data_IF_420355411669
#
_entry.id   IF_420355411669
#
_cell.length_a   1.000
_cell.length_b   1.000
_cell.length_c   1.000
_cell.angle_alpha   90.00
_cell.angle_beta   90.00
_cell.angle_gamma   90.00
#
_symmetry.space_group_name_H-M   'P 1'
#
loop_
_entity.id
_entity.type
_entity.pdbx_description
1 polymer ?
#
# COMPACT_ATOMS: atom_id res chain seq x y z
N UNK A 1 -9.74 -12.14 12.20
CA UNK A 1 -9.33 -10.79 10.94
C UNK A 1 -11.29 -10.20 11.37
N UNK A 2 -11.54 -9.44 12.04
CA UNK A 2 -12.93 -8.43 12.01
C UNK A 2 -13.04 -8.57 10.62
N UNK A 3 -14.26 -8.42 10.27
CA UNK A 3 -14.68 -9.44 8.97
C UNK A 3 -14.56 -7.58 7.93
N UNK A 4 -13.97 -7.61 7.18
CA UNK A 4 -13.93 -6.61 6.02
C UNK A 4 -14.83 -5.69 5.19
N UNK A 5 -16.20 -6.48 5.34
CA UNK A 5 -17.51 -6.27 4.60
C UNK A 5 -18.02 -5.06 4.94
N UNK A 6 -17.52 -4.00 5.26
CA UNK A 6 -18.14 -2.30 5.39
C UNK A 6 -17.26 -1.60 4.61
N UNK A 7 -16.40 -2.24 4.16
CA UNK A 7 -15.08 -0.72 3.25
C UNK A 7 -14.75 -1.47 2.00
N UNK A 8 -15.67 -0.06 1.00
CA UNK A 8 -15.18 -0.40 -0.36
C UNK A 8 -13.90 -0.62 -0.85
N UNK A 9 -13.03 -0.84 0.15
CA UNK A 9 -11.65 -0.86 -0.16
C UNK A 9 -11.23 -2.28 -0.53
N UNK A 10 -10.84 -2.59 -1.52
CA UNK A 10 -10.41 -4.04 -1.94
C UNK A 10 -8.67 -4.04 -1.95
N UNK A 11 -8.06 -4.58 -1.06
CA UNK A 11 -6.65 -4.42 -0.89
C UNK A 11 -5.81 -5.76 -1.91
N UNK A 12 -4.96 -5.23 -2.09
CA UNK A 12 -4.20 -6.28 -2.90
C UNK A 12 -2.65 -6.35 -2.45
N UNK A 13 -2.11 -5.39 -2.20
CA UNK A 13 -0.75 -5.19 -1.51
C UNK A 13 -1.09 -4.95 -0.08
N UNK A 14 -0.60 -5.35 0.98
CA UNK A 14 -0.62 -4.99 2.17
C UNK A 14 0.94 -5.15 3.37
N UNK A 15 0.73 -4.32 3.96
CA UNK A 15 1.82 -4.51 5.06
C UNK A 15 1.04 -4.48 6.40
N UNK A 16 0.79 -6.00 6.92
CA UNK A 16 -0.22 -5.83 8.53
C UNK A 16 0.64 -5.97 9.47
N UNK A 17 1.41 -6.02 9.46
CA UNK A 17 2.80 -5.58 10.93
C UNK A 17 2.95 -4.21 10.85
N UNK A 18 2.26 -3.45 10.45
CA UNK A 18 2.49 -1.86 10.25
C UNK A 18 2.90 -1.34 11.85
N UNK A 19 2.33 -1.89 12.41
CA UNK A 19 1.70 -1.54 13.86
C UNK A 19 3.18 -1.70 14.49
N UNK A 20 4.07 -2.25 14.77
CA UNK A 20 5.34 -2.73 14.55
C UNK A 20 6.51 -1.85 14.52
N UNK A 21 6.10 -0.69 13.00
CA UNK A 21 6.96 0.02 12.49
C UNK A 21 6.66 1.34 12.13
N UNK A 22 5.10 2.00 12.38
CA UNK A 22 4.40 3.07 12.77
C UNK A 22 5.81 4.25 13.38
N UNK A 23 6.99 4.25 13.50
CA UNK A 23 8.07 5.31 13.70
C UNK A 23 8.22 5.59 15.20
N UNK A 24 8.30 6.21 15.80
CA UNK A 24 8.00 7.00 17.27
C UNK A 24 6.55 6.03 17.80
N UNK A 25 5.81 5.71 16.90
CA UNK A 25 4.81 4.86 17.89
C UNK A 25 4.44 3.67 17.07
N UNK A 26 5.45 3.05 17.11
CA UNK A 26 5.90 1.73 17.16
C UNK A 26 5.36 1.06 18.25
N UNK A 27 4.40 0.28 18.47
CA UNK A 27 4.42 -0.87 19.35
C UNK A 27 2.79 -0.54 20.25
N UNK A 28 2.92 1.56 19.88
CA UNK A 28 1.65 2.05 20.82
C UNK A 28 1.21 2.78 20.04
N UNK A 29 1.03 2.52 18.47
CA UNK A 29 -0.36 2.84 17.62
C UNK A 29 -1.50 2.20 17.62
N UNK A 30 -2.40 3.11 17.43
CA UNK A 30 -3.93 2.82 16.99
C UNK A 30 -3.81 2.02 15.51
N UNK A 31 -2.61 1.92 14.09
CA UNK A 31 -2.53 1.48 13.60
C UNK A 31 -2.14 0.42 13.62
N UNK A 32 -2.88 -0.65 12.49
CA UNK A 32 -2.41 -1.84 12.43
C UNK A 32 -1.75 -2.58 10.83
N UNK A 33 -2.11 -1.51 10.01
CA UNK A 33 -1.98 -2.06 8.83
C UNK A 33 -1.79 -0.79 7.81
N UNK A 34 -1.44 -1.19 7.06
CA UNK A 34 -1.30 -0.43 5.18
C UNK A 34 -1.58 -0.76 4.25
N UNK A 35 -2.48 -0.89 3.22
CA UNK A 35 -2.87 -1.50 2.37
C UNK A 35 -2.59 -0.65 0.56
N UNK A 36 -2.42 -0.79 -0.27
CA UNK A 36 -2.84 -0.33 -1.41
C UNK A 36 -3.91 -1.60 -2.31
N UNK A 37 -4.58 -0.89 -2.95
CA UNK A 37 -5.58 -1.82 -3.56
C UNK A 37 -6.93 -0.74 -4.53
N UNK A 38 -7.88 -1.41 -4.36
CA UNK A 38 -8.82 -0.75 -5.44
C UNK A 38 -10.08 -0.35 -4.80
N UNK A 39 -10.24 1.03 -4.61
CA UNK A 39 -11.41 1.79 -4.39
C UNK A 39 -12.48 1.48 -4.92
N UNK A 40 -13.79 1.40 -4.27
CA UNK A 40 -15.44 1.47 -4.40
C UNK A 40 -16.00 2.85 -4.99
N UNK A 41 -15.10 3.76 -4.81
CA UNK A 41 -16.23 4.72 -5.65
C UNK A 41 -15.62 4.83 -7.04
N UNK A 42 -16.74 4.56 -8.26
CA UNK A 42 -16.28 4.46 -9.12
C UNK A 42 -17.51 5.53 -9.78
N UNK A 43 -16.81 7.13 -10.13
CA UNK A 43 -17.48 7.95 -10.33
C UNK A 43 -17.17 8.29 -11.80
N UNK A 44 -16.12 7.27 -12.40
CA UNK A 44 -16.69 7.68 -14.12
C UNK A 44 -16.30 5.96 -14.05
N UNK A 45 -16.53 4.79 -13.83
CA UNK A 45 -16.89 3.61 -14.26
C UNK A 45 -15.59 2.86 -14.22
N UNK A 46 -13.97 3.37 -13.98
CA UNK A 46 -12.81 3.07 -13.94
C UNK A 46 -12.44 2.63 -12.22
N UNK A 47 -11.64 1.62 -12.33
CA UNK A 47 -11.22 1.11 -11.08
C UNK A 47 -9.93 2.50 -10.55
N UNK A 48 -9.98 2.95 -9.36
CA UNK A 48 -9.37 3.67 -8.81
C UNK A 48 -8.16 2.83 -7.85
N UNK A 49 -6.82 3.08 -7.78
CA UNK A 49 -5.96 2.01 -6.40
C UNK A 49 -5.98 3.72 -5.71
N UNK A 50 -6.16 3.16 -4.78
CA UNK A 50 -6.08 3.84 -3.63
C UNK A 50 -5.29 3.10 -2.42
N UNK A 51 -4.48 3.92 -1.26
CA UNK A 51 -3.95 3.53 -0.48
C UNK A 51 -4.93 3.58 0.87
N UNK A 52 -5.06 3.06 1.87
CA UNK A 52 -5.45 3.15 3.06
C UNK A 52 -4.86 2.65 4.43
N UNK A 53 -5.34 3.61 5.50
CA UNK A 53 -4.57 3.17 6.59
C UNK A 53 -5.48 2.30 7.73
N UNK A 54 -5.02 1.33 8.23
CA UNK A 54 -6.03 0.55 9.09
C UNK A 54 -5.96 0.72 10.53
N UNK A 55 -7.35 0.95 10.95
CA UNK A 55 -6.97 1.36 12.41
C UNK A 55 -8.03 0.46 13.63
N UNK A 56 -7.17 0.17 14.88
CA UNK A 56 -8.31 -0.51 15.53
C UNK A 56 -9.73 0.01 15.90
N UNK A 57 -10.50 -0.68 15.80
CA UNK A 57 -11.71 -0.26 16.20
C UNK A 57 -11.97 0.52 17.95
N UNK A 58 -11.49 0.37 18.38
CA UNK A 58 -10.81 0.98 19.92
C UNK A 58 -10.86 2.70 19.60
N UNK A 59 -10.29 3.33 18.03
CA UNK A 59 -9.90 4.33 17.45
C UNK A 59 -11.38 4.58 16.84
N UNK A 60 -12.30 5.96 17.27
CA UNK A 60 -13.63 6.70 16.93
C UNK A 60 -13.45 6.68 15.14
N UNK A 61 -14.45 6.64 14.53
CA UNK A 61 -14.59 6.17 13.26
C UNK A 61 -14.01 7.45 12.70
N UNK A 62 -14.09 6.87 10.65
CA UNK A 62 -13.39 8.15 9.87
C UNK A 62 -14.08 9.27 9.53
N UNK A 63 -13.60 10.09 10.30
CA UNK A 63 -13.89 11.21 10.36
C UNK A 63 -13.18 12.12 8.83
N UNK A 64 -13.79 12.72 8.19
CA UNK A 64 -13.63 12.99 6.69
C UNK A 64 -12.11 14.07 6.37
N UNK A 65 -11.28 14.22 7.87
CA UNK A 65 -10.67 15.06 7.80
C UNK A 65 -9.29 14.68 8.69
N UNK A 66 -9.34 13.25 9.05
CA UNK A 66 -7.94 12.73 9.65
C UNK A 66 -6.75 13.05 9.18
N UNK A 67 -5.94 13.57 10.32
CA UNK A 67 -4.75 14.25 10.23
C UNK A 67 -3.89 13.30 9.91
N UNK A 68 -3.21 13.03 9.13
CA UNK A 68 -2.16 11.48 8.84
C UNK A 68 -0.58 12.58 9.30
N UNK A 69 -0.07 11.88 10.29
CA UNK A 69 1.05 12.17 10.69
C UNK A 69 1.92 11.73 9.31
N UNK A 70 2.96 13.15 8.73
CA UNK A 70 3.83 12.97 7.58
C UNK A 70 4.57 11.84 7.41
N UNK A 71 5.23 11.23 8.46
CA UNK A 71 5.98 10.00 8.09
C UNK A 71 5.13 8.60 7.73
N UNK A 72 4.08 8.44 8.04
CA UNK A 72 2.84 7.62 7.64
C UNK A 72 2.92 7.82 5.68
N UNK A 73 3.12 8.90 5.68
CA UNK A 73 3.35 9.76 4.16
C UNK A 73 4.12 9.15 3.56
N UNK A 74 5.53 8.92 4.08
CA UNK A 74 6.71 8.39 3.82
C UNK A 74 6.18 6.72 3.63
N UNK A 75 6.07 6.62 4.55
CA UNK A 75 5.68 5.01 4.87
C UNK A 75 4.80 4.44 3.31
N UNK A 76 3.89 4.84 3.51
CA UNK A 76 2.91 5.01 2.08
C UNK A 76 3.76 4.78 0.53
N UNK A 77 4.64 6.28 0.85
CA UNK A 77 5.27 5.96 -0.31
C UNK A 77 6.30 5.07 -0.85
N UNK A 78 7.01 4.10 0.62
CA UNK A 78 7.89 3.14 0.31
C UNK A 78 6.84 2.23 -0.23
N UNK A 79 5.65 1.97 0.24
CA UNK A 79 5.33 0.64 0.32
C UNK A 79 4.62 0.67 -1.00
N UNK A 80 4.41 2.06 -1.76
CA UNK A 80 3.63 2.18 -3.25
C UNK A 80 5.24 1.61 -4.19
N UNK A 81 6.59 2.32 -3.76
CA UNK A 81 7.99 1.92 -4.46
C UNK A 81 7.81 0.55 -4.41
N UNK A 82 7.46 -0.71 -3.55
CA UNK A 82 7.78 -1.62 -2.90
C UNK A 82 6.59 -2.60 -4.01
N UNK A 83 5.63 -2.06 -4.24
CA UNK A 83 4.20 -2.44 -4.87
C UNK A 83 5.05 -2.24 -6.65
N UNK A 84 5.37 -1.11 -7.18
CA UNK A 84 5.68 -0.98 -8.08
C UNK A 84 7.45 -1.92 -8.83
N UNK A 85 7.99 -2.02 -7.98
CA UNK A 85 8.97 -2.89 -7.96
C UNK A 85 8.59 -4.41 -8.42
N UNK A 86 8.05 -5.21 -7.37
CA UNK A 86 7.23 -6.26 -7.47
C UNK A 86 6.57 -5.96 -8.97
N UNK A 87 5.44 -5.70 -9.10
CA UNK A 87 4.70 -5.29 -10.43
C UNK A 87 5.24 -5.22 -11.86
N UNK A 88 6.68 -4.47 -12.27
CA UNK A 88 7.53 -4.57 -13.14
C UNK A 88 7.81 -5.52 -13.42
N UNK A 89 7.91 -6.75 -12.75
CA UNK A 89 8.25 -8.18 -13.03
C UNK A 89 7.63 -9.21 -12.63
N UNK A 90 6.35 -8.55 -12.22
CA UNK A 90 4.87 -9.63 -11.84
C UNK A 90 4.53 -10.59 -13.15
N UNK A 91 4.60 -9.95 -14.24
CA UNK A 91 4.32 -10.68 -15.44
C UNK A 91 4.72 -12.66 -15.43
N UNK A 92 5.60 -13.01 -14.58
CA UNK A 92 6.57 -13.91 -14.60
C UNK A 92 5.36 -14.97 -13.76
N UNK A 93 4.88 -14.65 -13.47
CA UNK A 93 3.90 -15.44 -11.88
C UNK A 93 2.59 -15.23 -12.77
N UNK A 94 2.06 -16.81 -12.54
CA UNK A 94 0.66 -16.77 -13.69
C UNK A 94 -0.37 -16.09 -13.05
N UNK A 95 -0.28 -15.64 -11.56
CA UNK A 95 -1.10 -14.93 -10.42
C UNK A 95 -0.36 -13.58 -10.34
N UNK A 96 0.26 -12.95 -10.99
CA UNK A 96 1.20 -11.92 -10.80
C UNK A 96 2.06 -11.97 -9.16
N UNK A 97 1.59 -13.32 -8.48
CA UNK A 97 2.70 -13.53 -7.29
C UNK A 97 2.66 -14.77 -7.76
N UNK A 98 3.79 -15.18 -6.58
CA UNK A 98 4.00 -16.51 -5.93
C UNK A 98 2.63 -17.10 -4.55
N UNK A 99 2.08 -17.86 -4.69
CA UNK A 99 1.01 -18.37 -4.26
C UNK A 99 1.08 -19.10 -2.82
N UNK A 100 2.55 -19.61 -3.15
CA UNK A 100 3.24 -19.90 -2.10
C UNK A 100 4.31 -19.29 -1.01
N UNK A 101 4.34 -18.16 -1.46
CA UNK A 101 5.49 -17.22 -0.60
C UNK A 101 4.78 -15.58 -1.08
N UNK A 102 3.67 -15.15 -0.75
CA UNK A 102 2.96 -13.85 -0.78
C UNK A 102 3.89 -12.65 -0.16
N UNK A 103 4.97 -13.21 0.49
CA UNK A 103 5.61 -12.39 0.83
C UNK A 103 6.56 -11.35 -0.19
N UNK A 104 6.64 -10.44 -0.79
CA UNK A 104 6.94 -9.92 -1.70
C UNK A 104 8.34 -9.03 -1.20
N UNK A 105 8.54 -8.64 -0.10
CA UNK A 105 9.71 -7.27 0.54
C UNK A 105 9.31 -7.51 2.07
N UNK A 106 10.51 -7.06 2.47
CA UNK A 106 10.75 -6.65 3.84
C UNK A 106 11.94 -5.35 4.14
N UNK A 107 11.68 -4.34 4.40
CA UNK A 107 11.73 -3.07 4.35
C UNK A 107 11.99 -2.53 6.31
N UNK A 108 13.69 -2.53 6.11
CA UNK A 108 14.17 -1.93 7.37
C UNK A 108 13.68 -0.30 7.55
N UNK A 109 12.74 -0.52 8.76
CA UNK A 109 12.52 0.75 9.06
C UNK A 109 12.40 1.39 11.09
N UNK A 110 12.27 2.58 11.14
CA UNK A 110 12.24 2.86 13.09
C UNK A 110 11.40 1.63 13.10
N UNK A 111 11.77 0.65 14.09
CA UNK A 111 11.25 -0.39 14.80
C UNK A 111 11.24 -1.70 15.45
N UNK A 112 11.18 -2.07 13.31
CA UNK A 112 11.79 -3.34 12.93
C UNK A 112 11.70 -3.29 11.44
N UNK A 113 10.99 -4.15 10.94
CA UNK A 113 10.97 -4.21 9.31
C UNK A 113 9.96 -4.23 9.32
N UNK A 114 9.01 -3.16 7.95
CA UNK A 114 7.73 -3.48 7.24
C UNK A 114 7.22 -4.82 6.33
N UNK A 115 6.84 -5.50 6.48
CA UNK A 115 6.68 -6.68 6.20
C UNK A 115 5.69 -6.48 4.73
N UNK A 116 5.71 -6.87 3.60
CA UNK A 116 4.93 -6.29 2.62
C UNK A 116 4.55 -7.71 1.58
N UNK A 117 3.12 -7.88 1.47
CA UNK A 117 2.74 -9.01 1.02
C UNK A 117 1.56 -8.30 0.41
N UNK A 118 1.39 -9.63 -0.82
CA UNK A 118 0.15 -10.05 -1.39
C UNK A 118 -1.38 -10.27 -0.56
N UNK A 119 -2.10 -9.76 -0.32
CA UNK A 119 -3.41 -9.82 0.62
C UNK A 119 -4.44 -10.80 0.31
N UNK A 120 -3.58 -11.56 0.50
CA UNK A 120 -4.40 -13.07 0.44
C UNK A 120 -5.68 -13.67 1.52
N UNK A 121 -5.82 -12.51 2.52
CA UNK A 121 -6.93 -12.44 2.61
C UNK A 121 -8.71 -12.35 1.79
N UNK A 122 -7.83 -11.16 0.67
CA UNK A 122 -9.31 -10.51 0.09
C UNK A 122 -9.89 -11.83 -1.06
N UNK A 123 -10.65 -12.33 -0.78
CA UNK A 123 -11.34 -13.44 -1.28
C UNK A 123 -11.16 -13.27 -2.83
N UNK A 124 -11.11 -12.30 -3.20
CA UNK A 124 -11.70 -12.22 -4.91
C UNK A 124 -10.00 -11.29 -5.47
N UNK A 125 -8.86 -11.99 -4.75
CA UNK A 125 -7.77 -11.94 -4.76
C UNK A 125 -7.13 -11.82 -6.24
N UNK A 126 -7.10 -12.83 -6.92
CA UNK A 126 -6.91 -13.06 -8.32
C UNK A 126 -7.41 -12.04 -9.70
N UNK A 127 -8.26 -11.33 -9.53
CA UNK A 127 -9.28 -10.62 -10.30
C UNK A 127 -9.08 -8.97 -9.86
N UNK A 128 -8.89 -8.76 -8.49
CA UNK A 128 -8.55 -7.29 -7.99
C UNK A 128 -6.94 -7.07 -8.40
N UNK A 129 -5.94 -8.09 -7.99
CA UNK A 129 -4.71 -8.14 -8.54
C UNK A 129 -4.37 -7.52 -10.10
N UNK A 130 -5.07 -8.09 -10.72
CA UNK A 130 -5.18 -8.26 -12.52
C UNK A 130 -5.64 -6.57 -12.68
N UNK A 131 -6.60 -5.82 -12.43
CA UNK A 131 -7.51 -4.78 -12.24
C UNK A 131 -6.24 -3.78 -11.32
N UNK A 132 -6.30 -4.00 -10.44
CA UNK A 132 -4.57 -3.06 -9.57
C UNK A 132 -4.00 -2.70 -10.80
N UNK A 133 -3.10 -3.95 -11.20
CA UNK A 133 -1.69 -3.76 -12.37
C UNK A 133 -2.52 -3.12 -13.37
N UNK A 134 -3.53 -3.17 -13.90
CA UNK A 134 -3.81 -2.72 -15.24
C UNK A 134 -4.08 -1.01 -14.88
N UNK A 135 -4.74 -0.86 -13.81
CA UNK A 135 -4.84 0.39 -12.94
C UNK A 135 -3.25 1.35 -13.09
N UNK A 136 -2.36 0.30 -12.50
CA UNK A 136 -1.39 1.10 -12.36
C UNK A 136 -0.74 1.33 -13.25
N UNK A 137 -0.73 0.39 -14.67
CA UNK A 137 -0.15 0.59 -16.09
C UNK A 137 -0.83 1.73 -16.68
N UNK A 138 -3.01 1.77 -16.58
CA UNK A 138 -3.12 2.89 -17.06
C UNK A 138 -2.56 4.01 -16.57
N UNK A 139 -2.38 4.10 -15.32
CA UNK A 139 -1.56 5.59 -14.33
C UNK A 139 -0.28 5.84 -14.52
N UNK A 140 0.63 4.84 -15.24
CA UNK A 140 1.95 4.87 -15.53
C UNK A 140 2.90 6.17 -15.64
N UNK A 141 2.26 7.24 -16.79
CA UNK A 141 2.47 8.44 -17.21
C UNK A 141 2.40 9.50 -15.67
N UNK A 142 1.63 9.27 -15.37
CA UNK A 142 1.34 10.31 -13.90
C UNK A 142 2.63 9.76 -12.96
N UNK A 143 2.25 8.75 -12.18
CA UNK A 143 3.10 7.97 -11.73
C UNK A 143 4.61 7.61 -11.97
N UNK A 144 5.24 7.72 -13.09
CA UNK A 144 6.25 8.09 -13.36
C UNK A 144 6.79 9.15 -13.19
N UNK A 145 6.18 10.40 -13.66
CA UNK A 145 6.27 12.00 -13.30
C UNK A 145 6.41 12.17 -11.90
N UNK A 146 5.67 11.98 -10.99
CA UNK A 146 5.72 12.34 -9.42
C UNK A 146 7.04 11.20 -9.61
N UNK A 147 7.41 10.27 -9.19
CA UNK A 147 8.59 9.65 -9.04
C UNK A 147 9.64 9.86 -9.53
N UNK A 148 9.79 10.58 -10.51
CA UNK A 148 10.88 11.49 -10.98
C UNK A 148 10.87 12.41 -10.41
N UNK A 149 9.96 13.00 -10.13
CA UNK A 149 9.91 14.35 -9.52
C UNK A 149 10.80 14.03 -8.02
N UNK A 150 10.07 13.57 -7.10
CA UNK A 150 10.31 12.81 -5.91
C UNK A 150 11.65 12.20 -5.78
N UNK A 151 12.25 11.45 -7.18
CA UNK A 151 13.98 11.49 -7.15
C UNK A 151 14.76 12.66 -6.63
N UNK A 152 14.55 13.41 -8.32
CA UNK A 152 15.13 14.80 -8.22
C UNK A 152 15.05 15.83 -6.85
N UNK A 153 14.20 15.80 -6.42
CA UNK A 153 13.80 16.07 -4.92
C UNK A 153 14.84 15.81 -3.85
N UNK A 154 14.89 14.09 -3.67
CA UNK A 154 15.62 13.64 -2.60
C UNK A 154 17.04 13.92 -2.53
N UNK A 155 17.82 14.14 -4.02
CA UNK A 155 18.96 14.02 -4.69
C UNK A 155 19.35 15.48 -4.32
N UNK A 156 18.67 16.60 -4.36
CA UNK A 156 18.41 17.95 -4.52
C UNK A 156 19.01 17.92 -2.50
N UNK A 157 18.04 17.47 -1.29
CA UNK A 157 18.23 17.13 -0.26
C UNK A 157 18.78 16.30 0.34
N UNK A 158 19.62 16.03 -0.61
CA UNK A 158 21.03 14.63 -0.44
C UNK A 158 20.75 13.62 0.63
N UNK A 159 19.78 13.25 0.32
CA UNK A 159 18.97 11.57 0.16
C UNK A 159 19.02 10.84 -0.25
N UNK A 160 19.50 11.14 -1.89
CA UNK A 160 19.70 10.27 -2.83
C UNK A 160 21.13 10.58 -3.70
N UNK A 161 22.21 9.77 -4.17
CA UNK A 161 23.14 10.06 -4.88
C UNK A 161 23.52 9.26 -5.85
#
# INVERSE_FOLDING_TARGET
MENPASTNHKPVMMSDNYGKVDGRFAYKTDVRALSLGLSGQNEDGKAHIAAKVWRTAEGQGIGSSDEIPIHRILDLSILICSALTHFSEAYRYEHLYDPQHPVIDRIGLQGNAMTVAVCTDNEEIHEDIKLFNESLSDNGEMIGERLRTLTRMLEELGYAR
#
